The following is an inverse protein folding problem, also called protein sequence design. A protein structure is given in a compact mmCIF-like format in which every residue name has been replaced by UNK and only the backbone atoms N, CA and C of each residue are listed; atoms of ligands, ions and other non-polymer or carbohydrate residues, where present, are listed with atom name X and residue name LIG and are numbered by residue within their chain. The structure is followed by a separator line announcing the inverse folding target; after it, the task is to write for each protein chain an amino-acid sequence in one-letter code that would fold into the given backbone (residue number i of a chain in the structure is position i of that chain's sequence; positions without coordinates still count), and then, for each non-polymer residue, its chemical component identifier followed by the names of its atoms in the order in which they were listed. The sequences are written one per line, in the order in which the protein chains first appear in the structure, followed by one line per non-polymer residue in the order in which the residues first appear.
data_IF_832867527111
#
_entry.id   IF_832867527111
#
_cell.length_a   1.000
_cell.length_b   1.000
_cell.length_c   1.000
_cell.angle_alpha   90.00
_cell.angle_beta   90.00
_cell.angle_gamma   90.00
#
_symmetry.space_group_name_H-M   'P 1'
#
loop_
_entity.id
_entity.type
_entity.pdbx_description
1 polymer ?
#
# COMPACT_ATOMS: atom_id res chain seq x y z
N UNK A 1 -16.04 -34.18 5.42
CA UNK A 1 -16.96 -32.92 5.74
C UNK A 1 -17.78 -32.97 7.48
N UNK A 2 -17.07 -33.96 8.28
CA UNK A 2 -16.78 -34.01 9.59
C UNK A 2 -15.84 -33.80 10.28
N UNK A 3 -14.64 -34.01 8.99
CA UNK A 3 -13.65 -33.66 10.16
C UNK A 3 -13.05 -31.93 10.08
N UNK A 4 -13.68 -31.45 8.90
CA UNK A 4 -13.70 -30.03 8.81
C UNK A 4 -14.74 -29.15 9.81
N UNK A 5 -15.97 -29.92 10.32
CA UNK A 5 -17.30 -29.51 11.37
C UNK A 5 -16.66 -29.43 12.58
N UNK A 6 -15.43 -30.88 12.70
CA UNK A 6 -14.83 -30.83 14.01
C UNK A 6 -13.91 -29.61 14.76
N UNK A 7 -13.03 -29.84 13.48
CA UNK A 7 -11.62 -28.52 13.30
C UNK A 7 -12.54 -27.26 13.61
N UNK A 8 -13.36 -26.52 12.87
CA UNK A 8 -14.56 -25.60 13.24
C UNK A 8 -14.87 -25.40 14.92
N UNK A 9 -15.31 -26.50 15.49
CA UNK A 9 -16.23 -26.45 16.88
C UNK A 9 -14.81 -26.54 17.72
N UNK A 10 -13.32 -26.89 17.09
CA UNK A 10 -11.77 -27.09 17.80
C UNK A 10 -11.68 -25.57 17.60
N UNK A 11 -12.08 -24.60 17.40
CA UNK A 11 -11.58 -23.29 16.86
C UNK A 11 -10.31 -23.10 16.02
N UNK A 12 -10.89 -23.64 15.07
CA UNK A 12 -9.64 -23.81 13.71
C UNK A 12 -10.44 -23.21 12.41
N UNK A 13 -10.03 -22.16 11.93
CA UNK A 13 -11.07 -21.56 11.03
C UNK A 13 -10.54 -22.43 9.41
N UNK A 14 -11.84 -22.80 8.68
CA UNK A 14 -11.28 -23.60 7.57
C UNK A 14 -11.24 -23.01 6.19
N UNK A 15 -11.32 -20.99 6.41
CA UNK A 15 -10.29 -20.39 5.69
C UNK A 15 -10.19 -19.07 5.97
N UNK A 16 -9.18 -18.45 6.20
CA UNK A 16 -8.91 -17.04 6.56
C UNK A 16 -8.01 -16.30 5.38
N UNK A 17 -9.20 -15.16 5.09
CA UNK A 17 -8.92 -14.51 4.08
C UNK A 17 -8.36 -12.85 4.41
N UNK A 18 -7.12 -12.84 3.70
CA UNK A 18 -6.26 -11.45 4.20
C UNK A 18 -6.31 -10.61 3.31
N UNK A 19 -6.37 -9.22 3.93
CA UNK A 19 -6.30 -8.18 2.37
C UNK A 19 -4.77 -7.72 3.22
N UNK A 20 -3.78 -7.63 2.27
CA UNK A 20 -2.51 -6.71 2.72
C UNK A 20 -2.24 -5.34 1.62
N UNK A 21 -2.24 -4.22 2.42
CA UNK A 21 -2.33 -3.01 1.31
C UNK A 21 -0.84 -3.32 0.54
N UNK A 22 -1.22 -2.99 -0.54
CA UNK A 22 -0.40 -2.62 -1.53
C UNK A 22 0.91 -1.90 -1.39
N UNK A 23 1.15 -1.00 -0.78
CA UNK A 23 2.04 -0.64 -0.32
C UNK A 23 3.38 -0.99 0.89
N UNK A 24 2.71 -2.72 1.47
CA UNK A 24 3.06 -3.18 2.13
C UNK A 24 4.01 -4.57 1.36
N UNK A 25 5.67 -4.68 1.88
CA UNK A 25 5.81 -6.24 0.72
C UNK A 25 5.38 -7.26 1.41
N UNK A 26 4.86 -7.95 0.23
CA UNK A 26 4.92 -9.79 0.55
C UNK A 26 5.24 -10.18 1.49
N UNK A 27 6.88 -10.37 1.44
CA UNK A 27 8.02 -11.26 1.89
C UNK A 27 7.69 -11.39 3.82
N UNK A 28 7.19 -10.83 4.57
CA UNK A 28 7.00 -10.20 5.68
C UNK A 28 5.64 -11.45 6.06
N UNK A 29 4.72 -11.40 5.09
CA UNK A 29 3.28 -11.70 5.16
C UNK A 29 3.29 -13.24 4.87
N UNK A 30 4.52 -13.62 3.83
CA UNK A 30 4.92 -15.07 3.33
C UNK A 30 5.58 -15.82 4.48
N UNK A 31 6.29 -14.97 5.27
CA UNK A 31 7.20 -15.41 6.23
C UNK A 31 6.00 -16.17 7.80
N UNK A 32 5.34 -14.80 7.59
CA UNK A 32 4.33 -15.16 9.04
C UNK A 32 3.54 -16.23 8.86
N UNK A 33 2.91 -16.68 6.90
CA UNK A 33 2.19 -17.39 6.44
C UNK A 33 3.00 -18.84 6.66
N UNK A 34 4.18 -19.01 6.34
CA UNK A 34 5.07 -20.17 6.82
C UNK A 34 4.73 -20.22 8.31
N UNK A 35 5.22 -19.53 8.99
CA UNK A 35 4.82 -20.11 10.41
C UNK A 35 4.12 -20.30 11.42
N UNK A 36 2.55 -19.97 10.57
CA UNK A 36 1.24 -20.34 10.75
C UNK A 36 1.25 -21.97 10.35
N UNK A 37 1.50 -22.06 9.40
CA UNK A 37 1.59 -23.39 8.74
C UNK A 37 2.47 -24.53 9.80
N UNK A 38 3.46 -24.11 9.81
CA UNK A 38 4.21 -24.42 10.58
C UNK A 38 3.78 -25.46 12.39
N UNK A 39 2.02 -24.32 12.82
CA UNK A 39 1.77 -24.50 13.70
C UNK A 39 0.36 -25.93 13.89
N UNK A 40 0.62 -26.88 14.65
CA UNK A 40 -0.41 -27.92 14.88
C UNK A 40 -2.09 -27.26 15.03
N UNK A 41 -2.21 -28.07 14.00
CA UNK A 41 -3.72 -27.58 13.28
C UNK A 41 -3.73 -27.10 12.36
N UNK A 42 -2.92 -25.73 11.58
CA UNK A 42 -3.18 -24.68 10.57
C UNK A 42 -3.25 -25.24 9.26
N UNK A 43 -2.51 -26.71 9.62
CA UNK A 43 -2.16 -26.86 8.33
C UNK A 43 -3.11 -27.45 7.08
N UNK A 44 -4.69 -27.45 7.54
CA UNK A 44 -5.34 -27.80 6.43
C UNK A 44 -6.87 -26.13 6.24
N UNK A 45 -5.93 -25.15 6.99
CA UNK A 45 -6.58 -23.35 6.36
C UNK A 45 -6.45 -23.19 5.29
N UNK A 46 -7.43 -22.81 4.58
CA UNK A 46 -7.26 -22.10 3.25
C UNK A 46 -6.49 -20.55 3.44
N UNK A 47 -5.39 -20.47 3.70
CA UNK A 47 -5.37 -18.83 4.00
C UNK A 47 -5.45 -18.62 2.01
N UNK A 48 -5.56 -17.33 2.44
CA UNK A 48 -5.89 -16.35 0.98
C UNK A 48 -5.53 -14.73 1.45
N UNK A 49 -4.20 -15.08 0.80
CA UNK A 49 -3.70 -13.16 0.67
C UNK A 49 -3.72 -12.71 -0.62
N UNK A 50 -4.76 -11.86 -0.48
CA UNK A 50 -4.99 -10.36 -2.00
C UNK A 50 -4.29 -9.33 -1.64
N UNK A 51 -3.64 -9.11 -2.29
CA UNK A 51 -3.43 -7.56 -2.72
C UNK A 51 -4.46 -6.40 -2.56
N UNK A 52 -4.53 -5.24 -1.84
CA UNK A 52 -5.89 -4.26 -2.14
C UNK A 52 -4.98 -2.99 -1.80
N UNK A 53 -5.48 -1.70 -2.35
CA UNK A 53 -5.11 -0.27 -2.84
C UNK A 53 -5.83 0.58 -2.01
N UNK A 54 -5.17 1.51 -0.93
CA UNK A 54 -5.76 1.87 -0.31
C UNK A 54 -6.87 2.22 0.41
N UNK A 55 -8.04 2.56 0.13
CA UNK A 55 -9.38 2.74 0.78
C UNK A 55 -9.88 1.24 0.54
N UNK A 56 -10.20 0.26 0.04
CA UNK A 56 -10.29 -1.17 -0.39
C UNK A 56 -9.93 -2.12 0.44
N UNK A 57 -8.64 -2.03 1.05
CA UNK A 57 -8.24 -2.76 2.30
C UNK A 57 -9.18 -3.04 3.39
N UNK A 58 -9.85 -1.51 3.33
CA UNK A 58 -10.89 -1.26 4.45
C UNK A 58 -12.59 -1.72 4.31
N UNK A 59 -12.57 -1.35 2.76
CA UNK A 59 -13.72 -1.87 1.86
C UNK A 59 -13.63 -3.79 1.92
N UNK A 60 -12.81 -4.00 2.01
CA UNK A 60 -12.80 -5.66 1.80
C UNK A 60 -13.20 -5.87 3.66
N UNK A 61 -12.73 -5.25 4.18
CA UNK A 61 -13.33 -6.19 6.07
C UNK A 61 -14.66 -5.46 6.09
N UNK A 62 -15.14 -4.62 6.01
CA UNK A 62 -16.98 -4.33 5.84
C UNK A 62 -17.58 -4.79 5.10
N UNK A 63 -17.10 -5.22 3.77
CA UNK A 63 -17.93 -6.16 3.04
C UNK A 63 -17.64 -8.08 2.75
N UNK A 64 -16.81 -8.32 4.33
CA UNK A 64 -17.02 -9.32 4.48
C UNK A 64 -15.63 -10.36 4.24
N UNK A 65 -15.23 -9.63 2.81
CA UNK A 65 -13.98 -10.48 1.80
C UNK A 65 -12.86 -10.96 2.97
N UNK A 66 -12.82 -9.71 3.48
CA UNK A 66 -11.52 -10.36 3.93
C UNK A 66 -11.50 -10.38 5.92
N UNK A 67 -10.99 -11.46 6.40
CA UNK A 67 -11.49 -11.47 8.37
C UNK A 67 -10.15 -10.72 8.59
N UNK A 68 -9.36 -10.24 8.15
CA UNK A 68 -8.15 -9.73 8.56
C UNK A 68 -7.36 -8.78 7.28
N UNK A 69 -7.17 -7.37 7.83
CA UNK A 69 -6.72 -6.57 6.56
C UNK A 69 -5.52 -5.97 7.73
N UNK A 70 -4.28 -5.82 6.41
CA UNK A 70 -2.82 -5.54 7.35
C UNK A 70 -2.52 -4.33 6.12
N UNK A 71 -2.50 -3.38 7.18
CA UNK A 71 -1.64 -1.94 6.17
C UNK A 71 -2.18 -0.40 5.46
N UNK A 72 -4.42 -1.25 6.66
CA UNK A 72 -4.77 -0.03 5.97
C UNK A 72 -4.89 1.08 6.94
N UNK A 73 -4.52 2.36 6.52
CA UNK A 73 -4.14 3.69 7.52
C UNK A 73 -5.70 3.84 8.22
N UNK A 74 -4.89 4.08 9.50
CA UNK A 74 -5.58 4.28 10.55
C UNK A 74 -6.39 5.36 11.02
N UNK A 75 -6.67 6.61 9.40
CA UNK A 75 -7.13 7.41 9.54
C UNK A 75 -8.66 7.52 9.12
N UNK A 76 -8.75 6.35 8.42
CA UNK A 76 -10.37 5.66 7.59
C UNK A 76 -10.64 4.09 8.36
N UNK A 77 -10.21 3.61 9.95
CA UNK A 77 -10.90 2.75 10.32
C UNK A 77 -12.40 2.87 10.55
N UNK A 78 -13.12 2.38 10.53
CA UNK A 78 -14.56 2.08 10.80
C UNK A 78 -14.73 2.20 11.71
N UNK A 79 -15.79 3.50 12.50
CA UNK A 79 -16.00 3.68 13.69
C UNK A 79 -17.51 2.93 13.84
N UNK A 80 -17.80 1.34 13.35
CA UNK A 80 -18.45 1.27 13.58
C UNK A 80 -18.45 0.38 14.96
N UNK A 81 -17.56 0.08 15.72
CA UNK A 81 -17.05 -0.89 16.98
C UNK A 81 -17.25 -2.00 16.85
N UNK A 82 -17.32 -2.38 15.66
CA UNK A 82 -17.41 -4.11 15.32
C UNK A 82 -15.57 -4.79 15.16
N UNK A 83 -15.09 -3.75 14.76
CA UNK A 83 -13.37 -3.76 14.14
C UNK A 83 -12.56 -3.36 15.13
N UNK A 84 -10.98 -4.48 15.49
CA UNK A 84 -10.85 -4.30 16.28
C UNK A 84 -9.03 -3.77 15.33
N UNK A 85 -8.51 -2.28 15.84
CA UNK A 85 -7.58 -2.13 14.99
C UNK A 85 -6.16 -2.09 16.14
N UNK A 86 -5.12 -2.60 15.58
CA UNK A 86 -3.57 -2.12 16.29
C UNK A 86 -2.35 -1.40 15.14
N UNK A 87 -1.98 -0.40 15.48
CA UNK A 87 -0.47 0.38 14.95
C UNK A 87 0.25 -0.58 14.97
N UNK A 88 0.87 -1.61 13.50
CA UNK A 88 1.79 -2.37 13.56
C UNK A 88 3.17 -1.53 13.21
N UNK A 89 2.84 -0.02 12.84
CA UNK A 89 4.43 0.84 12.14
C UNK A 89 3.22 1.83 11.78
N UNK A 90 4.44 3.01 10.62
CA UNK A 90 4.71 3.88 10.59
C UNK A 90 4.98 4.03 8.70
N UNK A 91 4.61 4.50 7.61
CA UNK A 91 5.34 4.28 6.38
C UNK A 91 5.33 5.93 6.78
N UNK A 92 6.88 6.03 5.98
CA UNK A 92 8.00 7.32 5.93
C UNK A 92 7.20 7.69 4.23
N UNK A 93 6.71 8.30 3.79
CA UNK A 93 6.45 9.34 2.78
C UNK A 93 7.07 9.66 1.86
N UNK A 94 7.88 9.99 0.90
CA UNK A 94 9.04 10.54 0.13
C UNK A 94 8.77 10.77 -1.59
N UNK A 95 8.96 12.69 -1.73
CA UNK A 95 8.24 12.58 -3.19
C UNK A 95 10.22 12.29 -3.80
N UNK A 96 9.84 10.97 -5.08
CA UNK A 96 10.66 10.71 -6.05
C UNK A 96 10.51 11.10 -7.67
N UNK A 97 11.27 11.02 -7.82
CA UNK A 97 11.48 11.05 -9.43
C UNK A 97 12.36 10.06 -10.38
N UNK A 98 12.00 9.62 -11.66
CA UNK A 98 13.29 9.07 -11.93
C UNK A 98 14.63 9.79 -12.46
N UNK A 99 15.96 9.50 -12.36
CA UNK A 99 16.91 9.68 -12.93
C UNK A 99 16.98 11.37 -13.78
N UNK A 100 16.43 10.61 -14.89
CA UNK A 100 16.10 11.56 -16.52
C UNK A 100 15.20 12.78 -15.87
N UNK A 101 14.26 12.75 -14.72
CA UNK A 101 13.04 13.64 -14.79
C UNK A 101 14.15 15.20 -14.24
N UNK A 102 13.76 16.31 -14.85
CA UNK A 102 14.21 17.60 -14.78
C UNK A 102 14.30 17.79 -13.28
N UNK A 103 12.87 17.64 -12.12
CA UNK A 103 13.64 18.10 -10.92
C UNK A 103 14.73 17.24 -10.29
N UNK A 104 15.23 15.70 -10.73
CA UNK A 104 16.20 14.77 -10.18
C UNK A 104 17.42 15.34 -10.57
N UNK A 105 17.82 16.60 -11.18
CA UNK A 105 19.50 16.89 -11.34
C UNK A 105 19.08 18.84 -10.55
N UNK A 106 17.90 18.67 -10.21
CA UNK A 106 17.57 20.15 -9.26
C UNK A 106 18.67 20.13 -8.21
N UNK A 107 19.21 21.35 -7.71
CA UNK A 107 19.75 21.64 -6.19
C UNK A 107 18.84 22.17 -5.52
N UNK A 108 18.72 21.90 -3.80
CA UNK A 108 17.75 22.32 -3.52
C UNK A 108 16.22 21.73 -3.05
N UNK A 109 16.01 22.23 -2.27
CA UNK A 109 14.00 22.28 -2.04
C UNK A 109 13.23 23.07 -3.32
N UNK A 110 12.29 22.11 -3.75
CA UNK A 110 11.32 22.66 -4.45
C UNK A 110 10.19 22.82 -3.83
N UNK A 111 10.31 23.99 -4.40
CA UNK A 111 8.82 24.70 -3.89
C UNK A 111 7.10 24.00 -4.46
N UNK A 112 6.16 24.32 -4.00
CA UNK A 112 5.12 24.08 -4.07
C UNK A 112 4.64 24.37 -5.67
N UNK A 113 4.91 25.47 -6.21
CA UNK A 113 4.55 26.23 -7.67
C UNK A 113 5.00 25.25 -8.59
N UNK A 114 6.69 24.92 -8.65
CA UNK A 114 7.56 24.20 -9.32
C UNK A 114 6.97 22.57 -9.66
N UNK A 115 6.69 22.08 -8.25
CA UNK A 115 6.27 20.86 -8.28
C UNK A 115 4.95 21.05 -8.98
N UNK A 116 3.84 21.75 -9.01
CA UNK A 116 2.38 21.62 -9.97
C UNK A 116 2.84 21.22 -11.69
N UNK A 117 3.68 22.05 -11.76
CA UNK A 117 4.30 21.90 -13.56
C UNK A 117 4.86 20.91 -13.55
N UNK A 118 4.87 19.64 -12.83
CA UNK A 118 4.97 18.39 -13.26
C UNK A 118 4.04 17.47 -12.97
N UNK A 119 3.98 16.25 -13.83
CA UNK A 119 2.54 15.37 -13.69
C UNK A 119 3.21 14.26 -12.95
N UNK A 120 2.23 14.54 -11.56
CA UNK A 120 2.06 13.44 -10.35
C UNK A 120 1.50 11.96 -11.11
N UNK A 121 2.63 11.32 -10.81
CA UNK A 121 1.89 9.72 -10.91
C UNK A 121 0.73 9.23 -9.50
N UNK A 122 -0.37 8.75 -9.65
CA UNK A 122 -1.49 8.11 -8.14
C UNK A 122 -1.97 7.07 -8.61
N UNK A 123 -1.89 6.32 -7.97
CA UNK A 123 -2.56 4.85 -7.73
C UNK A 123 -4.04 5.30 -7.89
N UNK A 124 -4.48 4.26 -7.95
CA UNK A 124 -5.78 4.22 -8.64
C UNK A 124 -6.92 3.92 -7.36
N UNK A 125 -6.81 4.87 -6.33
CA UNK A 125 -8.12 4.36 -5.38
C UNK A 125 -9.21 3.30 -6.13
N UNK A 126 -9.64 2.23 -5.22
CA UNK A 126 -10.50 1.59 -5.81
C UNK A 126 -11.73 1.28 -4.72
N UNK A 127 -11.47 2.15 -3.66
CA UNK A 127 -12.88 1.88 -2.70
C UNK A 127 -13.83 2.50 -3.44
N UNK A 128 -14.63 1.67 -2.96
CA UNK A 128 -16.30 1.94 -3.57
C UNK A 128 -17.31 2.83 -1.95
N UNK A 129 -16.46 2.32 -1.18
CA UNK A 129 -17.11 3.02 0.17
C UNK A 129 -16.79 4.34 0.48
N UNK A 130 -15.55 4.27 0.39
CA UNK A 130 -14.55 5.71 0.98
C UNK A 130 -14.36 6.47 -0.30
N UNK A 131 -14.18 8.10 0.34
CA UNK A 131 -13.98 9.16 -0.54
C UNK A 131 -12.97 8.60 -1.18
N UNK A 132 -11.90 8.97 -1.89
CA UNK A 132 -10.65 8.36 -3.18
C UNK A 132 -9.84 9.19 -2.26
N UNK A 133 -8.78 8.93 -2.21
CA UNK A 133 -7.50 9.38 -1.21
C UNK A 133 -6.58 9.67 -2.90
N UNK A 134 -6.11 10.70 -2.43
CA UNK A 134 -4.72 11.13 -3.61
C UNK A 134 -3.80 11.85 -2.65
N UNK A 135 -2.94 11.03 -1.95
CA UNK A 135 -1.92 11.72 -0.84
C UNK A 135 -0.79 12.13 -1.59
N UNK A 136 -0.80 13.78 -1.27
CA UNK A 136 0.51 14.07 -1.70
C UNK A 136 0.09 14.75 -3.19
N UNK A 137 -1.13 14.85 -3.79
CA UNK A 137 -1.04 15.98 -5.04
C UNK A 137 -1.72 17.41 -5.07
N UNK A 138 -1.29 18.16 -5.05
CA UNK A 138 -1.14 19.76 -5.12
C UNK A 138 -2.60 19.82 -6.25
N UNK A 139 -3.41 20.78 -5.40
CA UNK A 139 -5.04 21.28 -5.96
C UNK A 139 -4.57 21.78 -7.69
N UNK A 140 -4.59 21.54 -8.72
CA UNK A 140 -4.54 21.68 -10.22
C UNK A 140 -3.72 20.95 -10.97
N UNK A 141 -2.81 20.09 -10.20
CA UNK A 141 -1.61 19.42 -10.32
C UNK A 141 -2.38 18.40 -11.35
N UNK A 142 -1.79 18.46 -12.72
CA UNK A 142 -1.51 17.30 -13.67
C UNK A 142 -1.34 15.50 -13.13
N UNK A 143 -2.22 14.31 -13.57
CA UNK A 143 -2.17 13.41 -12.83
C UNK A 143 -1.70 12.29 -14.28
N UNK A 144 -1.41 11.42 -13.77
CA UNK A 144 -1.57 9.82 -14.68
C UNK A 144 -2.20 8.90 -13.47
N UNK A 145 -3.21 8.28 -13.78
CA UNK A 145 -3.58 7.37 -12.68
C UNK A 145 -3.30 5.98 -13.07
N UNK A 146 -2.37 5.27 -12.32
CA UNK A 146 -1.97 4.00 -12.58
C UNK A 146 -2.62 2.91 -11.82
N UNK A 147 -2.91 1.25 -12.11
CA UNK A 147 -3.41 0.68 -11.46
C UNK A 147 -3.05 -0.12 -10.06
N UNK A 148 -1.77 0.27 -10.37
CA UNK A 148 -0.75 0.07 -8.92
C UNK A 148 0.60 0.32 -8.42
N UNK A 149 1.05 0.32 -7.71
CA UNK A 149 2.00 0.44 -7.07
C UNK A 149 3.50 0.31 -7.81
N UNK A 150 3.50 -1.00 -8.59
CA UNK A 150 4.14 -1.40 -9.51
C UNK A 150 4.39 -0.74 -10.33
N UNK A 151 3.23 -0.21 -11.19
CA UNK A 151 3.06 0.36 -12.74
C UNK A 151 3.23 1.77 -11.88
N UNK A 152 3.64 2.35 -10.80
CA UNK A 152 3.39 3.43 -10.78
C UNK A 152 4.92 3.92 -10.59
N UNK A 153 5.81 2.82 -9.75
CA UNK A 153 7.60 2.85 -9.89
C UNK A 153 8.16 2.88 -11.11
N UNK A 154 7.37 1.94 -11.81
CA UNK A 154 7.90 1.72 -13.52
C UNK A 154 7.64 3.03 -14.50
N UNK A 155 6.20 3.79 -14.24
CA UNK A 155 6.41 5.12 -14.73
C UNK A 155 7.43 6.26 -13.77
N UNK A 156 7.65 5.92 -12.64
CA UNK A 156 8.66 7.01 -12.25
C UNK A 156 10.05 6.86 -12.98
N UNK A 157 10.38 5.87 -12.75
CA UNK A 157 11.95 5.24 -13.30
C UNK A 157 12.23 5.83 -15.22
N UNK A 158 10.59 6.04 -15.74
CA UNK A 158 10.84 6.70 -17.30
C UNK A 158 10.53 7.70 -17.04
N UNK A 159 10.77 8.87 -16.13
CA UNK A 159 11.29 10.04 -15.62
C UNK A 159 10.18 11.00 -16.40
N UNK A 160 9.16 10.83 -16.42
CA UNK A 160 8.03 11.50 -17.32
C UNK A 160 7.25 12.58 -15.76
N UNK A 161 7.41 11.59 -15.03
CA UNK A 161 6.52 11.74 -13.60
C UNK A 161 7.13 11.79 -12.51
N UNK A 162 6.45 12.80 -11.37
CA UNK A 162 6.71 12.41 -10.30
C UNK A 162 5.79 11.81 -9.10
N UNK A 163 5.99 10.93 -7.72
CA UNK A 163 5.07 10.94 -7.25
C UNK A 163 5.81 10.34 -5.38
N UNK A 164 4.73 10.73 -4.96
CA UNK A 164 4.88 10.02 -3.31
C UNK A 164 4.79 8.39 -3.03
N UNK A 165 6.47 8.08 -2.59
CA UNK A 165 6.31 6.23 -1.94
C UNK A 165 6.50 6.25 -0.58
N UNK A 166 6.53 5.36 -0.35
CA UNK A 166 6.92 4.61 1.31
C UNK A 166 8.71 4.86 0.83
N UNK A 167 9.54 5.27 1.61
CA UNK A 167 10.77 4.74 1.51
C UNK A 167 11.17 3.78 1.51
N UNK A 168 10.87 3.00 2.18
CA UNK A 168 11.42 1.66 2.19
C UNK A 168 10.72 0.45 0.91
N UNK A 169 9.71 1.31 0.33
CA UNK A 169 9.48 0.56 -0.88
C UNK A 169 10.16 0.79 -2.15
N UNK A 170 10.71 1.95 -2.35
CA UNK A 170 11.83 2.23 -3.31
C UNK A 170 13.11 1.74 -2.80
N UNK A 171 13.65 1.44 -1.87
CA UNK A 171 14.96 1.71 -0.89
C UNK A 171 16.07 1.24 -2.58
N UNK A 172 15.58 0.07 -2.98
CA UNK A 172 16.40 -0.65 -3.54
C UNK A 172 16.76 0.37 -5.11
N UNK A 173 15.72 1.17 -5.88
CA UNK A 173 15.70 1.84 -6.64
C UNK A 173 16.50 3.67 -6.41
N UNK A 174 16.29 3.56 -5.04
CA UNK A 174 17.13 4.66 -4.64
C UNK A 174 18.44 4.36 -4.66
N UNK A 175 19.17 3.27 -3.90
CA UNK A 175 20.49 2.80 -4.17
C UNK A 175 20.91 2.47 -5.60
N UNK A 176 20.07 1.95 -6.49
CA UNK A 176 20.35 1.66 -7.53
C UNK A 176 20.65 3.25 -8.74
N UNK A 177 20.28 4.51 -8.09
CA UNK A 177 20.04 5.64 -8.39
C UNK A 177 19.12 5.96 -9.82
N UNK A 178 18.21 4.96 -10.02
CA UNK A 178 17.28 4.49 -11.07
C UNK A 178 16.36 5.43 -10.50
N UNK A 179 16.19 5.69 -9.11
CA UNK A 179 14.46 6.90 -8.37
C UNK A 179 15.62 7.76 -7.85
N UNK A 180 15.31 9.01 -7.82
CA UNK A 180 15.78 10.14 -6.77
C UNK A 180 15.06 10.48 -5.93
N UNK A 181 15.02 10.67 -4.72
CA UNK A 181 14.68 11.63 -3.78
C UNK A 181 14.86 13.21 -3.99
N UNK A 182 13.31 13.71 -3.86
CA UNK A 182 12.82 15.25 -4.26
C UNK A 182 12.59 15.87 -3.01
N UNK A 183 13.87 16.96 -2.77
CA UNK A 183 13.62 17.61 -1.39
C UNK A 183 12.82 18.60 -1.28
N UNK A 184 11.41 18.76 -0.31
CA UNK A 184 10.19 19.77 -0.50
C UNK A 184 10.77 20.96 0.17
N UNK A 185 10.60 21.91 -0.11
CA UNK A 185 10.82 22.97 0.31
C UNK A 185 9.26 23.06 1.53
N UNK A 186 9.63 23.00 2.42
CA UNK A 186 9.16 23.47 3.87
C UNK A 186 7.88 24.51 3.70
N UNK A 187 6.78 24.54 4.47
CA UNK A 187 5.67 25.62 4.30
C UNK A 187 6.11 26.48 5.33
#
# INVERSE_FOLDING_TARGET
LEERAKRVSEGYEARLPIALDGLLPSEPMLALASEFYAEPGHAETDLRIAHETLGRAWDSLVLQRADLVVGASGDNAPEDGEHHTRLIGTLEFILVAGRRHPLAVRRGPVPQHVLRMHRAAVVADSSSQLPPRAAGLLAGQKTITLPDVHTKVAALKHGFVIGFLPRRLVAHELSEGELVEIALERP
#
